data_IF_447944184820
#
_entry.id   IF_447944184820
#
_cell.length_a   1.000
_cell.length_b   1.000
_cell.length_c   1.000
_cell.angle_alpha   90.00
_cell.angle_beta   90.00
_cell.angle_gamma   90.00
#
_symmetry.space_group_name_H-M   'P 1'
#
loop_
_entity.id
_entity.type
_entity.pdbx_description
1 polymer ?
#
# COMPACT_ATOMS: atom_id res chain seq x y z
N UNK A 1 -19.65 31.76 71.10
CA UNK A 1 -20.40 31.05 71.20
C UNK A 1 -19.94 29.49 71.21
N UNK A 2 -19.61 28.90 72.18
CA UNK A 2 -18.89 27.44 71.94
C UNK A 2 -18.88 26.53 70.60
N UNK A 3 -18.01 25.79 70.89
CA UNK A 3 -17.61 24.43 70.06
C UNK A 3 -18.15 23.34 70.62
N UNK A 4 -18.25 21.76 70.46
CA UNK A 4 -18.51 21.25 69.68
C UNK A 4 -19.06 19.89 70.54
N UNK A 5 -19.16 18.61 69.20
CA UNK A 5 -19.20 17.79 69.38
C UNK A 5 -19.72 16.08 68.68
N UNK A 6 -18.75 15.59 68.25
CA UNK A 6 -19.31 14.08 67.70
C UNK A 6 -19.79 13.42 68.74
N UNK A 7 -20.64 12.31 67.97
CA UNK A 7 -21.50 10.90 68.45
C UNK A 7 -21.60 10.22 67.22
N UNK A 8 -20.88 9.15 66.84
CA UNK A 8 -20.55 7.68 66.24
C UNK A 8 -21.59 7.02 67.36
N UNK A 9 -22.53 6.18 66.71
CA UNK A 9 -22.83 4.44 66.77
C UNK A 9 -23.64 3.62 65.88
N UNK A 10 -22.56 2.52 65.68
CA UNK A 10 -22.97 1.70 64.83
C UNK A 10 -24.06 1.05 65.31
N UNK A 11 -25.35 0.51 64.33
CA UNK A 11 -25.84 -0.72 65.03
C UNK A 11 -26.12 -1.51 63.34
N UNK A 12 -25.38 -2.29 63.43
CA UNK A 12 -25.54 -3.65 62.44
C UNK A 12 -27.15 -4.56 62.78
N UNK A 13 -27.56 -4.38 61.64
CA UNK A 13 -28.58 -5.60 61.71
C UNK A 13 -28.55 -6.71 60.30
N UNK A 14 -28.51 -7.67 60.88
CA UNK A 14 -27.94 -8.66 59.47
C UNK A 14 -29.56 -9.58 58.76
N UNK A 15 -29.34 -9.85 57.36
CA UNK A 15 -30.07 -10.67 57.27
C UNK A 15 -31.49 -10.26 56.67
N UNK A 16 -31.45 -10.45 55.16
CA UNK A 16 -31.96 -11.61 53.97
C UNK A 16 -31.88 -11.74 52.73
N UNK A 17 -30.78 -12.52 52.23
CA UNK A 17 -30.57 -12.81 50.84
C UNK A 17 -31.74 -13.14 50.26
N UNK A 18 -32.31 -12.71 49.44
CA UNK A 18 -33.40 -12.66 48.26
C UNK A 18 -32.86 -12.99 46.86
N UNK A 19 -31.97 -13.62 46.75
CA UNK A 19 -31.33 -13.95 45.23
C UNK A 19 -32.69 -13.49 44.19
N UNK A 20 -32.50 -12.46 43.65
CA UNK A 20 -33.38 -11.95 42.25
C UNK A 20 -32.56 -12.51 41.41
N UNK A 21 -32.65 -13.96 40.65
CA UNK A 21 -32.24 -14.06 39.99
C UNK A 21 -32.10 -12.90 38.54
N UNK A 22 -31.57 -12.24 38.07
CA UNK A 22 -31.16 -11.61 36.64
C UNK A 22 -31.15 -12.37 35.68
N UNK A 23 -32.13 -11.73 34.90
CA UNK A 23 -32.64 -11.91 33.33
C UNK A 23 -31.65 -12.45 32.75
N UNK A 24 -32.12 -13.53 32.06
CA UNK A 24 -30.31 -13.86 30.80
C UNK A 24 -29.76 -13.16 30.03
N UNK A 25 -28.96 -12.47 29.63
CA UNK A 25 -28.62 -11.39 28.71
C UNK A 25 -28.55 -11.64 27.36
N UNK A 26 -29.86 -11.05 26.77
CA UNK A 26 -29.72 -11.45 25.32
C UNK A 26 -27.97 -11.24 24.74
N UNK A 27 -28.34 -12.29 23.57
CA UNK A 27 -26.99 -11.62 22.61
C UNK A 27 -27.43 -10.56 22.11
N UNK A 28 -25.92 -9.83 22.23
CA UNK A 28 -25.93 -8.63 21.63
C UNK A 28 -26.48 -8.57 20.05
N UNK A 29 -27.07 -7.55 19.55
CA UNK A 29 -27.29 -7.81 18.35
C UNK A 29 -26.38 -7.06 17.25
N UNK A 30 -26.06 -7.66 16.27
CA UNK A 30 -24.45 -6.94 15.62
C UNK A 30 -25.01 -5.60 15.30
N UNK A 31 -23.99 -4.60 15.38
CA UNK A 31 -23.76 -3.04 15.44
C UNK A 31 -24.28 -3.05 13.76
N UNK A 32 -25.31 -1.56 13.83
CA UNK A 32 -26.15 -1.01 12.69
C UNK A 32 -25.06 -1.21 11.66
N UNK A 33 -24.72 -1.50 10.50
CA UNK A 33 -23.69 -1.14 9.35
C UNK A 33 -23.82 0.31 9.13
N UNK A 34 -22.99 1.19 9.52
CA UNK A 34 -22.99 2.54 8.84
C UNK A 34 -23.71 2.90 7.59
N UNK A 35 -24.89 3.52 8.21
CA UNK A 35 -25.53 3.93 6.91
C UNK A 35 -24.27 4.58 5.30
N UNK A 36 -24.43 4.24 4.12
CA UNK A 36 -23.85 4.51 3.21
C UNK A 36 -23.94 6.23 3.18
N UNK A 37 -23.07 6.98 3.49
CA UNK A 37 -23.06 8.62 3.37
C UNK A 37 -23.38 8.37 1.49
N UNK A 38 -24.91 9.26 1.83
CA UNK A 38 -24.34 9.63 -0.01
C UNK A 38 -23.89 10.66 -0.01
N UNK A 39 -23.44 10.51 -1.73
CA UNK A 39 -22.47 11.61 -2.22
C UNK A 39 -23.03 12.83 -2.14
N UNK A 40 -22.61 14.19 -1.71
CA UNK A 40 -22.83 15.12 -1.75
C UNK A 40 -22.48 15.27 -3.30
N UNK A 41 -23.44 15.89 -4.41
CA UNK A 41 -23.10 15.92 -6.01
C UNK A 41 -22.45 15.24 -6.86
N UNK A 42 -22.31 13.40 -6.02
CA UNK A 42 -21.95 12.83 -6.80
C UNK A 42 -20.92 12.77 -7.47
N UNK A 43 -19.88 13.47 -6.73
CA UNK A 43 -18.27 13.49 -6.85
C UNK A 43 -17.63 12.99 -5.53
N UNK A 44 -16.95 11.68 -5.31
CA UNK A 44 -15.86 11.56 -4.62
C UNK A 44 -14.78 11.84 -4.34
N UNK A 45 -14.00 11.46 -3.53
CA UNK A 45 -12.93 12.06 -3.48
C UNK A 45 -11.76 11.97 -4.39
N UNK A 46 -12.05 10.68 -5.15
CA UNK A 46 -11.53 10.43 -6.76
C UNK A 46 -11.46 10.91 -7.74
N UNK A 47 -12.82 11.53 -7.43
CA UNK A 47 -13.71 11.87 -9.04
C UNK A 47 -12.72 12.49 -9.28
N UNK A 48 -12.21 14.18 -8.95
CA UNK A 48 -10.98 14.82 -9.80
C UNK A 48 -10.32 14.16 -10.74
N UNK A 49 -9.35 13.70 -9.95
CA UNK A 49 -8.10 12.93 -10.21
C UNK A 49 -8.56 11.44 -10.60
N UNK A 50 -9.70 10.91 -10.92
CA UNK A 50 -9.51 9.82 -11.65
C UNK A 50 -10.90 9.84 -13.18
N UNK A 51 -11.01 11.41 -13.03
CA UNK A 51 -11.62 12.06 -14.05
C UNK A 51 -10.31 12.71 -15.55
N UNK A 52 -9.37 13.06 -14.48
CA UNK A 52 -7.52 13.19 -15.24
C UNK A 52 -7.28 11.87 -15.51
N UNK A 53 -7.14 10.90 -14.83
CA UNK A 53 -6.40 9.67 -15.14
C UNK A 53 -7.45 8.42 -15.02
N UNK A 54 -8.23 8.53 -16.22
CA UNK A 54 -9.37 7.34 -16.90
C UNK A 54 -8.28 5.66 -16.77
N UNK A 55 -8.72 4.90 -15.78
CA UNK A 55 -8.08 3.99 -16.05
C UNK A 55 -9.17 2.74 -17.35
N UNK A 56 -8.15 2.05 -18.15
CA UNK A 56 -8.56 2.43 -19.37
C UNK A 56 -8.39 3.02 -20.63
N UNK A 57 -7.96 4.03 -20.45
CA UNK A 57 -7.77 4.65 -21.54
C UNK A 57 -6.57 5.08 -21.68
N UNK A 58 -6.35 5.72 -23.14
CA UNK A 58 -4.72 6.36 -22.86
C UNK A 58 -4.51 7.27 -21.98
N UNK A 59 -2.97 7.10 -21.34
CA UNK A 59 -2.46 8.08 -20.51
C UNK A 59 -2.70 9.35 -21.34
N UNK A 60 -3.44 10.30 -20.15
CA UNK A 60 -3.33 11.45 -20.91
C UNK A 60 -1.51 12.06 -21.54
N UNK A 61 -1.40 12.86 -22.25
CA UNK A 61 -0.48 13.60 -22.37
C UNK A 61 -0.23 14.66 -21.28
N UNK A 62 0.95 13.88 -20.54
CA UNK A 62 1.58 14.84 -19.27
C UNK A 62 2.89 15.56 -19.27
N UNK A 63 2.86 16.87 -19.55
CA UNK A 63 3.81 17.66 -18.87
C UNK A 63 5.15 16.98 -17.94
N UNK A 64 6.35 17.40 -18.25
CA UNK A 64 7.72 17.15 -17.38
C UNK A 64 6.88 17.51 -16.19
N UNK A 65 7.30 16.65 -14.84
CA UNK A 65 7.17 17.42 -13.06
C UNK A 65 8.42 18.44 -13.28
N UNK A 66 9.66 18.45 -13.69
CA UNK A 66 10.41 19.20 -13.13
C UNK A 66 9.82 20.71 -13.55
N UNK A 67 9.47 20.62 -14.65
CA UNK A 67 8.85 22.26 -15.08
C UNK A 67 7.83 22.63 -14.09
N UNK A 68 6.90 22.01 -13.68
CA UNK A 68 6.01 21.97 -12.64
C UNK A 68 6.01 22.04 -11.27
N UNK A 69 7.08 21.99 -10.68
CA UNK A 69 7.39 21.70 -9.28
C UNK A 69 7.17 23.38 -8.60
N UNK A 70 6.61 23.04 -7.43
CA UNK A 70 6.35 24.22 -6.78
C UNK A 70 8.28 24.81 -6.43
N UNK A 71 8.27 26.18 -6.01
CA UNK A 71 9.80 27.02 -5.71
C UNK A 71 10.37 25.91 -4.52
N UNK A 72 9.38 25.55 -3.41
CA UNK A 72 10.27 24.64 -2.84
C UNK A 72 10.14 22.95 -2.63
N UNK A 73 10.15 23.17 -3.88
CA UNK A 73 10.37 21.55 -4.87
C UNK A 73 9.03 20.25 -3.58
N UNK A 74 8.42 20.37 -3.01
CA UNK A 74 7.34 19.70 -2.43
C UNK A 74 6.44 19.61 -2.96
N UNK A 75 5.42 20.43 -3.78
CA UNK A 75 4.73 19.74 -4.71
C UNK A 75 4.70 20.04 -5.92
N UNK A 76 3.88 19.74 -6.81
CA UNK A 76 3.36 20.63 -8.27
C UNK A 76 2.52 21.04 -8.79
N UNK A 77 2.58 22.09 -9.31
CA UNK A 77 1.38 22.90 -9.92
C UNK A 77 0.83 22.09 -11.04
N UNK A 78 0.58 21.37 -11.94
CA UNK A 78 -0.03 20.95 -12.73
C UNK A 78 0.00 18.76 -12.90
N UNK A 79 -1.32 18.41 -13.00
CA UNK A 79 -0.69 16.69 -13.90
C UNK A 79 0.63 16.97 -14.31
N UNK A 80 1.45 16.13 -13.48
CA UNK A 80 2.53 16.26 -14.54
C UNK A 80 3.31 14.61 -14.45
N UNK A 81 4.50 13.85 -15.03
CA UNK A 81 5.26 13.27 -15.31
C UNK A 81 6.38 12.99 -15.06
N UNK A 82 7.12 12.15 -13.88
CA UNK A 82 8.67 12.09 -13.97
C UNK A 82 8.88 11.21 -15.28
N UNK A 83 9.72 11.56 -16.08
CA UNK A 83 10.63 10.51 -17.07
C UNK A 83 11.26 9.48 -16.66
N UNK A 84 11.70 9.49 -15.11
CA UNK A 84 12.49 8.50 -14.39
C UNK A 84 12.06 6.56 -14.40
N UNK A 85 10.56 6.14 -15.20
CA UNK A 85 9.93 4.94 -15.21
C UNK A 85 10.75 4.57 -15.99
N UNK A 86 10.45 3.26 -15.93
CA UNK A 86 10.67 1.67 -16.76
C UNK A 86 9.80 1.78 -18.03
N UNK A 87 9.21 3.01 -18.49
CA UNK A 87 8.19 3.09 -19.53
C UNK A 87 6.87 2.78 -19.06
N UNK A 88 6.54 1.30 -18.40
CA UNK A 88 5.87 0.71 -17.86
C UNK A 88 5.28 1.64 -16.44
N UNK A 89 6.13 1.89 -15.84
CA UNK A 89 5.89 2.32 -14.49
C UNK A 89 5.70 3.89 -14.57
N UNK A 90 4.89 4.87 -14.62
CA UNK A 90 5.44 6.33 -14.10
C UNK A 90 5.08 6.74 -13.07
N UNK A 91 5.70 7.78 -12.49
CA UNK A 91 5.22 8.48 -11.48
C UNK A 91 4.92 9.80 -11.97
N UNK A 92 3.30 10.19 -10.84
CA UNK A 92 2.41 10.94 -11.84
C UNK A 92 2.44 12.01 -11.06
N UNK A 93 3.24 13.22 -10.89
CA UNK A 93 2.79 14.84 -10.28
C UNK A 93 1.47 14.65 -10.02
N UNK A 94 0.55 15.23 -8.96
CA UNK A 94 -0.79 15.43 -8.82
C UNK A 94 -0.69 16.92 -8.06
N UNK A 95 -1.18 17.32 -8.62
CA UNK A 95 -1.57 19.13 -8.05
C UNK A 95 -2.22 19.12 -6.20
N UNK A 96 -1.81 20.04 -5.24
CA UNK A 96 -1.90 19.88 -4.05
C UNK A 96 -4.08 20.01 -4.30
N UNK A 97 -3.73 20.85 -4.97
CA UNK A 97 -5.19 21.22 -4.90
C UNK A 97 -6.43 20.00 -5.32
N UNK A 98 -5.94 18.96 -6.09
CA UNK A 98 -6.84 18.05 -6.81
C UNK A 98 -6.30 16.44 -6.25
N UNK A 99 -5.41 16.44 -4.92
CA UNK A 99 -5.06 15.39 -4.00
C UNK A 99 -6.08 15.24 -3.25
N UNK A 100 -7.14 13.79 -3.42
CA UNK A 100 -8.20 13.48 -2.27
C UNK A 100 -7.12 13.80 -0.83
N UNK A 101 -7.71 13.73 0.13
CA UNK A 101 -7.53 13.89 1.63
C UNK A 101 -6.59 12.69 2.14
N UNK A 102 -6.70 11.60 1.40
CA UNK A 102 -6.09 10.29 1.99
C UNK A 102 -4.94 10.64 1.17
N UNK A 103 -4.73 10.93 0.32
CA UNK A 103 -3.33 10.65 -0.26
C UNK A 103 -2.09 11.41 0.30
N UNK A 104 -1.11 10.59 0.30
CA UNK A 104 0.52 10.75 1.03
C UNK A 104 1.37 11.48 -0.03
N UNK A 105 1.73 12.64 0.23
CA UNK A 105 2.68 13.19 -0.89
C UNK A 105 2.11 13.64 -2.33
N UNK A 106 3.19 13.59 -3.38
CA UNK A 106 2.97 14.67 -4.44
C UNK A 106 2.59 13.71 -5.64
N UNK A 107 2.74 12.60 -5.11
CA UNK A 107 3.02 11.20 -6.58
C UNK A 107 1.88 10.49 -6.13
N UNK A 108 1.63 9.71 -7.55
CA UNK A 108 1.36 8.24 -7.63
C UNK A 108 1.37 7.64 -8.23
N UNK A 109 1.66 5.78 -8.94
CA UNK A 109 2.36 5.36 -9.63
C UNK A 109 1.44 4.87 -10.29
N UNK A 110 1.38 5.20 -11.88
CA UNK A 110 0.32 5.11 -13.12
C UNK A 110 1.08 3.78 -13.59
N UNK A 111 0.79 2.56 -14.55
CA UNK A 111 1.09 1.20 -14.75
C UNK A 111 0.48 1.52 -16.35
N UNK A 112 1.51 1.79 -17.30
CA UNK A 112 1.22 2.03 -18.26
C UNK A 112 1.49 0.31 -19.58
N UNK A 113 0.67 -0.05 -20.23
CA UNK A 113 0.55 -0.95 -21.18
C UNK A 113 0.36 -0.29 -22.51
N UNK A 114 1.16 -0.30 -23.09
CA UNK A 114 1.53 0.74 -24.31
C UNK A 114 1.28 2.10 -24.42
N UNK A 115 0.51 2.84 -24.78
CA UNK A 115 -0.30 4.09 -24.00
C UNK A 115 -1.75 4.10 -22.90
N UNK A 116 -2.13 2.81 -22.91
CA UNK A 116 -3.20 2.39 -22.23
C UNK A 116 -2.67 2.76 -20.74
N UNK A 117 -3.42 3.40 -19.75
CA UNK A 117 -3.16 3.51 -18.65
C UNK A 117 -4.43 2.34 -17.82
N UNK A 118 -3.13 1.02 -17.05
CA UNK A 118 -4.15 0.19 -16.98
C UNK A 118 -4.28 -0.18 -15.38
N UNK A 119 -3.48 1.05 -14.86
CA UNK A 119 -3.24 0.71 -13.36
C UNK A 119 -3.31 2.07 -12.62
N UNK A 120 -3.44 2.03 -11.83
CA UNK A 120 -2.69 3.65 -10.40
C UNK A 120 -2.63 2.66 -9.21
N UNK A 121 -1.55 3.02 -8.24
CA UNK A 121 -1.32 2.70 -7.15
C UNK A 121 -1.32 4.27 -6.55
N UNK A 122 -2.28 4.74 -5.67
CA UNK A 122 -2.26 6.06 -4.63
C UNK A 122 -1.45 5.49 -3.00
N UNK A 123 -0.14 6.13 -3.10
CA UNK A 123 0.10 6.13 -1.45
C UNK A 123 -1.35 7.10 -1.00
N UNK A 124 -0.96 6.63 0.36
CA UNK A 124 -2.16 6.97 1.38
C UNK A 124 -1.20 6.97 2.57
N UNK A 125 -1.98 7.82 3.84
CA UNK A 125 -1.07 8.55 4.61
C UNK A 125 -1.54 7.38 5.55
N UNK A 126 -1.50 5.96 5.53
CA UNK A 126 -2.18 4.76 6.28
C UNK A 126 -3.43 4.88 7.08
N UNK A 127 -3.25 4.39 8.40
CA UNK A 127 -4.09 4.56 9.47
C UNK A 127 -4.93 5.42 9.51
N UNK A 128 -4.42 6.92 9.29
CA UNK A 128 -4.84 8.40 9.49
C UNK A 128 -5.80 8.71 8.74
N UNK A 129 -5.26 8.03 7.20
CA UNK A 129 -6.61 8.29 6.18
C UNK A 129 -7.50 6.87 5.62
N UNK A 130 -7.19 5.78 6.31
CA UNK A 130 -8.06 5.02 5.56
C UNK A 130 -9.38 4.64 5.40
N UNK A 131 -10.02 5.58 6.42
CA UNK A 131 -11.15 5.40 7.07
C UNK A 131 -11.92 6.37 5.91
N UNK A 132 -11.56 7.38 5.67
CA UNK A 132 -11.55 8.51 4.60
C UNK A 132 -11.49 7.74 3.36
N UNK A 133 -10.30 6.80 2.94
CA UNK A 133 -10.11 6.18 1.84
C UNK A 133 -11.26 5.42 1.73
N UNK A 134 -11.06 4.40 2.46
CA UNK A 134 -12.83 3.19 2.55
C UNK A 134 -13.51 3.68 2.76
N UNK A 135 -14.05 4.74 2.68
CA UNK A 135 -15.52 5.47 2.57
C UNK A 135 -15.45 6.02 1.17
N UNK A 136 -14.57 6.77 0.62
CA UNK A 136 -14.59 7.38 -0.68
C UNK A 136 -14.51 6.04 -1.76
N UNK A 137 -13.50 5.40 -1.24
CA UNK A 137 -14.07 3.91 -2.44
C UNK A 137 -15.69 3.46 -2.24
N UNK A 138 -15.97 3.19 -1.02
CA UNK A 138 -17.73 2.63 -1.11
C UNK A 138 -18.33 3.60 -1.78
N UNK A 139 -18.30 5.01 -1.54
CA UNK A 139 -18.97 5.56 -2.38
C UNK A 139 -19.14 5.24 -3.61
N UNK A 140 -18.12 5.40 -4.29
CA UNK A 140 -17.90 5.41 -5.57
C UNK A 140 -17.95 3.93 -6.33
N UNK A 141 -17.73 2.79 -5.57
CA UNK A 141 -17.66 1.52 -6.30
C UNK A 141 -18.66 0.53 -5.23
N UNK A 142 -19.40 0.94 -4.48
CA UNK A 142 -20.65 0.60 -3.61
C UNK A 142 -20.12 -0.28 -2.80
N UNK A 143 -20.03 -1.49 -1.60
CA UNK A 143 -19.88 -2.32 -0.61
C UNK A 143 -18.64 -2.83 -1.11
N UNK A 144 -17.77 -2.89 -0.12
CA UNK A 144 -16.75 -4.21 -0.62
C UNK A 144 -17.25 -5.40 -0.32
N UNK A 145 -16.53 -6.30 -1.61
CA UNK A 145 -16.66 -7.51 -1.73
C UNK A 145 -16.02 -8.44 -0.57
N UNK A 146 -14.65 -8.09 0.31
CA UNK A 146 -14.01 -8.18 1.24
C UNK A 146 -13.98 -7.07 2.57
N UNK A 147 -14.17 -7.08 3.12
CA UNK A 147 -13.03 -6.00 4.41
C UNK A 147 -13.11 -6.54 5.96
N UNK A 148 -11.18 -6.37 5.85
CA UNK A 148 -10.64 -7.44 7.33
C UNK A 148 -10.48 -6.06 7.86
N UNK A 149 -10.27 -6.78 9.09
CA UNK A 149 -9.56 -5.68 10.06
C UNK A 149 -8.56 -6.73 10.92
N UNK A 150 -7.86 -5.98 11.26
CA UNK A 150 -6.68 -6.65 12.40
C UNK A 150 -6.28 -5.68 13.25
N UNK A 151 -6.24 -6.16 14.87
CA UNK A 151 -5.64 -5.30 15.78
C UNK A 151 -4.58 -5.28 15.78
N UNK A 152 -3.25 -4.23 15.55
CA UNK A 152 -1.91 -3.93 15.50
C UNK A 152 -1.59 -2.75 16.61
N UNK A 153 -0.76 -3.16 16.83
CA UNK A 153 0.63 -2.15 17.60
C UNK A 153 1.20 -1.37 16.86
N UNK A 154 1.60 0.28 16.46
CA UNK A 154 2.69 0.95 16.23
C UNK A 154 3.90 0.36 16.80
N UNK A 155 5.44 0.90 16.54
CA UNK A 155 6.16 1.08 16.91
C UNK A 155 6.70 1.68 18.76
N UNK A 156 5.77 2.35 18.75
CA UNK A 156 5.41 2.93 20.34
C UNK A 156 4.55 2.16 20.97
N UNK A 157 3.98 0.95 20.63
CA UNK A 157 3.20 -0.13 21.59
C UNK A 157 1.59 0.49 21.19
N UNK A 158 1.48 1.77 20.54
CA UNK A 158 -0.20 1.69 20.67
C UNK A 158 -1.18 1.12 19.61
N UNK A 159 -2.24 0.85 20.69
CA UNK A 159 -3.23 -0.01 19.47
C UNK A 159 -3.83 0.50 18.40
N UNK A 160 -3.58 0.10 17.02
CA UNK A 160 -4.34 0.27 16.07
C UNK A 160 -5.29 -0.36 15.51
N UNK A 161 -6.31 -0.36 14.76
CA UNK A 161 -7.44 -1.16 13.72
C UNK A 161 -6.25 -0.87 12.76
N UNK A 162 -5.84 -1.88 11.42
CA UNK A 162 -5.87 -1.74 10.34
C UNK A 162 -7.28 -2.85 9.29
N UNK A 163 -7.18 -1.53 8.17
CA UNK A 163 -8.48 -2.14 7.42
C UNK A 163 -7.92 -2.41 5.76
N UNK A 164 -7.83 -3.90 5.76
CA UNK A 164 -7.92 -4.20 4.44
C UNK A 164 -9.17 -4.47 3.58
N UNK A 165 -9.58 -3.88 2.49
CA UNK A 165 -10.82 -3.83 2.05
C UNK A 165 -10.46 -4.21 0.11
N UNK A 166 -11.60 -4.86 -0.17
CA UNK A 166 -11.26 -4.96 -1.85
C UNK A 166 -12.65 -4.87 -2.64
N UNK A 167 -12.99 -3.78 -3.60
CA UNK A 167 -14.38 -3.86 -4.37
C UNK A 167 -13.77 -4.44 -5.95
N UNK A 168 -14.63 -5.01 -6.36
CA UNK A 168 -14.34 -5.70 -7.74
C UNK A 168 -15.97 -4.73 -8.72
N UNK A 169 -15.03 -3.89 -9.31
CA UNK A 169 -15.70 -3.04 -10.86
C UNK A 169 -14.94 -3.54 -11.94
N UNK A 170 -15.45 -4.54 -11.95
CA UNK A 170 -15.03 -5.72 -13.60
C UNK A 170 -14.80 -4.61 -15.06
N UNK A 171 -13.74 -5.02 -15.25
CA UNK A 171 -12.72 -5.26 -15.19
C UNK A 171 -11.44 -5.19 -13.92
N UNK A 172 -11.68 -3.74 -13.27
CA UNK A 172 -11.26 -3.32 -11.99
C UNK A 172 -11.33 -4.03 -10.64
N UNK A 173 -10.21 -4.02 -10.39
CA UNK A 173 -10.29 -4.35 -8.89
C UNK A 173 -9.73 -3.50 -8.39
N UNK A 174 -10.42 -3.30 -6.81
CA UNK A 174 -9.84 -1.75 -5.91
C UNK A 174 -9.32 -2.29 -4.69
N UNK A 175 -8.44 -2.71 -4.28
CA UNK A 175 -7.73 -3.16 -3.32
C UNK A 175 -7.32 -1.65 -2.28
N UNK A 176 -8.06 -1.38 -1.19
CA UNK A 176 -7.37 -0.69 0.05
C UNK A 176 -6.32 -1.50 1.34
N UNK A 177 -4.70 -1.50 1.31
CA UNK A 177 -4.13 -1.66 2.24
C UNK A 177 -3.49 -0.83 2.90
N UNK A 178 -3.21 -1.39 4.26
CA UNK A 178 -2.71 -0.50 5.01
C UNK A 178 -1.37 -1.27 5.89
N UNK A 179 -0.30 -0.54 5.61
CA UNK A 179 1.18 -1.54 5.75
C UNK A 179 1.31 -1.83 7.35
N UNK A 180 1.01 -3.33 7.45
CA UNK A 180 0.87 -3.65 9.00
C UNK A 180 2.23 -2.83 10.21
N UNK A 181 3.67 -2.89 9.16
CA UNK A 181 4.75 -2.47 10.05
C UNK A 181 4.89 -1.17 9.68
N UNK A 182 4.48 -0.73 8.84
CA UNK A 182 4.53 0.99 8.94
C UNK A 182 2.94 1.51 8.75
N UNK A 183 2.41 1.66 10.36
CA UNK A 183 0.98 2.57 10.62
C UNK A 183 0.73 3.79 9.62
N UNK A 184 1.62 4.40 8.77
CA UNK A 184 1.35 5.51 8.55
C UNK A 184 1.78 5.77 6.67
N UNK A 185 2.01 4.46 6.63
CA UNK A 185 2.10 4.15 5.21
C UNK A 185 0.54 2.91 4.89
N UNK A 186 -0.05 3.32 3.88
CA UNK A 186 -1.11 2.52 3.01
C UNK A 186 -0.57 2.93 1.65
N UNK A 187 -2.06 2.06 0.85
CA UNK A 187 -1.73 1.88 -0.33
C UNK A 187 -3.41 1.68 -0.87
N UNK A 188 -3.83 2.48 -1.52
CA UNK A 188 -4.73 2.19 -2.90
C UNK A 188 -4.55 1.23 -4.16
N UNK A 189 -4.94 0.42 -4.48
CA UNK A 189 -4.73 -0.20 -5.73
C UNK A 189 -5.66 0.00 -6.73
N UNK A 190 -5.57 0.57 -8.17
CA UNK A 190 -6.90 0.19 -8.95
C UNK A 190 -6.38 -0.12 -10.11
N UNK A 191 -6.36 -1.88 -9.79
CA UNK A 191 -5.43 -2.59 -11.43
C UNK A 191 -6.42 -3.21 -12.06
N UNK A 192 -6.39 -3.24 -13.08
CA UNK A 192 -7.26 -4.04 -14.42
C UNK A 192 -6.34 -5.26 -14.14
N UNK A 193 -6.36 -6.39 -14.98
CA UNK A 193 -5.95 -7.49 -15.01
C UNK A 193 -4.46 -7.59 -15.89
N UNK A 194 -4.13 -6.45 -16.85
CA UNK A 194 -3.00 -6.24 -17.09
C UNK A 194 -2.19 -5.50 -16.29
N UNK A 195 -1.83 -4.89 -15.65
CA UNK A 195 -1.62 -3.74 -14.17
C UNK A 195 -0.77 -5.42 -13.55
N UNK A 196 -1.84 -6.07 -13.44
CA UNK A 196 -1.12 -7.00 -12.19
C UNK A 196 0.25 -8.36 -13.04
N UNK A 197 -0.21 -8.02 -14.36
CA UNK A 197 0.64 -8.99 -14.66
C UNK A 197 1.88 -8.33 -15.47
N UNK A 198 2.02 -6.56 -15.38
CA UNK A 198 3.27 -5.93 -15.84
C UNK A 198 3.87 -5.96 -14.28
N UNK A 199 3.25 -6.20 -12.99
CA UNK A 199 3.71 -6.31 -11.67
C UNK A 199 4.69 -7.29 -11.64
N UNK A 200 3.70 -8.32 -11.77
CA UNK A 200 4.14 -10.25 -11.50
C UNK A 200 6.00 -10.19 -12.82
N UNK A 201 5.33 -9.47 -13.51
CA UNK A 201 6.65 -9.64 -15.05
C UNK A 201 7.72 -8.75 -14.22
N UNK A 202 7.87 -7.71 -13.34
CA UNK A 202 9.20 -6.82 -13.08
C UNK A 202 9.15 -7.84 -11.55
N UNK A 203 8.64 -8.37 -10.92
CA UNK A 203 9.20 -8.94 -10.08
C UNK A 203 10.01 -10.04 -10.12
N UNK A 204 9.34 -10.52 -11.45
CA UNK A 204 10.16 -11.83 -11.34
C UNK A 204 11.56 -11.21 -12.05
N UNK A 205 11.45 -10.22 -13.38
CA UNK A 205 13.18 -9.76 -14.14
C UNK A 205 13.93 -9.38 -12.38
N UNK A 206 13.34 -8.94 -11.15
CA UNK A 206 14.06 -7.95 -10.32
C UNK A 206 14.71 -9.34 -9.82
N UNK A 207 13.42 -10.68 -9.46
CA UNK A 207 14.21 -11.96 -8.91
C UNK A 207 15.10 -12.65 -9.37
N UNK A 208 15.05 -12.03 -11.32
CA UNK A 208 16.41 -13.07 -11.46
C UNK A 208 17.74 -11.95 -11.92
N UNK A 209 17.52 -10.61 -11.57
CA UNK A 209 18.96 -9.93 -11.27
C UNK A 209 19.50 -9.94 -9.73
N UNK A 210 18.92 -10.54 -8.99
CA UNK A 210 19.30 -10.92 -8.02
C UNK A 210 19.68 -12.05 -7.37
N UNK A 211 19.49 -13.16 -8.26
CA UNK A 211 19.76 -14.20 -8.49
C UNK A 211 21.21 -14.63 -8.12
N UNK A 212 21.40 -15.35 -7.65
CA UNK A 212 23.53 -15.47 -7.47
C UNK A 212 24.14 -15.79 -8.52
N UNK A 213 25.29 -15.70 -9.38
CA UNK A 213 25.54 -15.61 -10.65
C UNK A 213 25.52 -17.32 -10.57
N UNK A 214 25.34 -17.81 -11.86
CA UNK A 214 25.54 -19.55 -12.06
C UNK A 214 26.91 -19.84 -11.18
N UNK A 215 27.14 -20.94 -10.23
CA UNK A 215 28.17 -21.38 -9.85
C UNK A 215 29.00 -22.04 -11.12
N UNK A 216 30.24 -20.97 -11.11
CA UNK A 216 30.77 -21.59 -12.29
C UNK A 216 30.98 -22.96 -12.76
N UNK A 217 30.66 -23.06 -13.97
CA UNK A 217 30.73 -24.65 -14.48
C UNK A 217 32.54 -25.00 -14.28
N UNK A 218 32.14 -26.79 -13.74
CA UNK A 218 33.41 -27.09 -13.48
C UNK A 218 34.79 -27.05 -14.91
N UNK A 219 35.46 -26.70 -14.50
CA UNK A 219 36.78 -26.36 -15.46
C UNK A 219 36.78 -27.80 -16.47
N UNK A 220 37.47 -27.54 -17.69
CA UNK A 220 37.27 -28.93 -18.44
C UNK A 220 38.30 -30.04 -18.10
N UNK A 221 38.11 -31.20 -17.87
CA UNK A 221 38.74 -32.33 -18.13
C UNK A 221 38.49 -32.72 -19.78
N UNK A 222 39.57 -32.50 -20.24
CA UNK A 222 40.39 -32.99 -21.38
C UNK A 222 40.89 -34.10 -21.02
N UNK A 223 40.29 -35.19 -21.20
CA UNK A 223 41.11 -36.36 -21.84
C UNK A 223 41.68 -36.31 -22.82
N UNK A 224 43.28 -36.31 -23.11
CA UNK A 224 43.74 -36.89 -24.22
C UNK A 224 45.18 -37.90 -23.46
N UNK A 225 45.19 -38.67 -24.03
CA UNK A 225 46.63 -39.68 -23.38
C UNK A 225 47.23 -40.32 -24.84
N UNK A 226 48.05 -40.35 -25.50
CA UNK A 226 49.23 -40.94 -26.43
C UNK A 226 49.92 -39.64 -27.11
N UNK A 227 50.87 -39.75 -27.16
CA UNK A 227 52.35 -40.47 -27.25
C UNK A 227 53.22 -40.12 -27.12
N UNK A 228 54.60 -40.33 -26.35
CA UNK A 228 55.96 -39.99 -26.87
C UNK A 228 56.58 -40.74 -27.61
N UNK A 229 57.47 -39.93 -28.85
CA UNK A 229 58.95 -39.56 -27.74
C UNK A 229 59.80 -38.96 -28.50
N UNK A 230 60.68 -38.10 -27.48
CA UNK A 230 61.58 -36.80 -27.75
C UNK A 230 63.03 -36.90 -28.24
N UNK A 231 63.93 -36.39 -28.71
CA UNK A 231 64.11 -35.18 -28.00
C UNK A 231 65.46 -34.54 -28.79
N UNK A 232 65.60 -33.04 -28.30
CA UNK A 232 67.07 -32.36 -28.41
C UNK A 232 66.45 -31.05 -28.27
N UNK A 233 67.87 -30.63 -27.21
CA UNK A 233 67.82 -29.46 -26.25
C UNK A 233 69.20 -29.00 -26.55
N UNK A 234 69.74 -28.27 -26.79
CA UNK A 234 69.62 -26.85 -26.31
C UNK A 234 69.94 -25.37 -26.75
N UNK A 235 69.56 -24.27 -26.64
CA UNK A 235 70.69 -23.71 -25.88
C UNK A 235 69.91 -22.10 -26.01
N UNK A 236 70.16 -21.58 -24.66
CA UNK A 236 69.70 -19.95 -24.17
C UNK A 236 71.27 -19.36 -24.80
N UNK A 237 71.06 -17.98 -25.46
CA UNK A 237 71.81 -17.59 -24.15
C UNK A 237 71.24 -15.50 -24.79
N UNK A 238 71.11 -15.15 -23.53
CA UNK A 238 71.44 -13.36 -23.48
C UNK A 238 70.31 -12.47 -22.82
N UNK A 239 70.75 -12.19 -21.91
CA UNK A 239 70.47 -11.14 -20.70
C UNK A 239 71.33 -9.97 -21.63
N UNK A 240 70.50 -9.08 -21.00
CA UNK A 240 71.31 -7.30 -20.60
C UNK A 240 69.98 -6.50 -20.82
#
# INVERSE_FOLDING_TARGET
MRFPLAGLAAAALLATAVAHAAPPKAPAAPAPAPAAAAIPDGKDQFSTMLDTLEIGSPLPQLPDCADHRTPDGKDVTAYCVELRGDGVMRQVGVPRDKRPVFMDGPRLVAFVDGNALVGLIVPTDGIRSQDAAAQSLSARYGKPFRQESEDMKDKSGRPFKSIHAGWMRKPLTVELYTIPDTPSEGTIELLLPQARALMANRDAEVAKSLAPPPASAPAAKKDAKKEKPAPAKPVNPGSW
#
